data_IF_062036968141
#
_entry.id   IF_062036968141
#
_cell.length_a   1.000
_cell.length_b   1.000
_cell.length_c   1.000
_cell.angle_alpha   90.00
_cell.angle_beta   90.00
_cell.angle_gamma   90.00
#
_symmetry.space_group_name_H-M   'P 1'
#
loop_
_entity.id
_entity.type
_entity.pdbx_description
1 polymer ?
#
# COMPACT_ATOMS: atom_id res chain seq x y z
N UNK A 1 6.11 -4.75 -12.45
CA UNK A 1 6.25 -4.05 -10.92
C UNK A 1 8.17 -4.66 -10.96
N UNK A 2 8.56 -3.88 -10.68
CA UNK A 2 9.86 -3.78 -10.21
C UNK A 2 10.46 -4.85 -8.78
N UNK A 3 11.32 -5.73 -9.21
CA UNK A 3 11.83 -6.52 -7.64
C UNK A 3 12.19 -6.08 -6.56
N UNK A 4 13.21 -4.84 -7.12
CA UNK A 4 13.79 -4.01 -5.63
C UNK A 4 12.10 -3.30 -4.78
N UNK A 5 11.57 -3.08 -5.50
CA UNK A 5 10.16 -2.23 -5.02
C UNK A 5 9.45 -3.66 -4.23
N UNK A 6 9.31 -4.53 -4.39
CA UNK A 6 8.92 -5.45 -3.95
C UNK A 6 9.82 -5.52 -2.69
N UNK A 7 11.07 -5.86 -2.96
CA UNK A 7 12.22 -6.29 -1.89
C UNK A 7 11.91 -4.63 -0.70
N UNK A 8 11.99 -3.86 -1.05
CA UNK A 8 12.01 -2.84 -0.05
C UNK A 8 10.51 -3.01 1.08
N UNK A 9 9.13 -2.91 -0.07
CA UNK A 9 8.42 -2.91 0.93
C UNK A 9 8.31 -3.97 1.91
N UNK A 10 8.87 -5.44 1.24
CA UNK A 10 8.73 -6.37 2.57
C UNK A 10 9.94 -6.13 3.75
N UNK A 11 11.02 -5.35 2.92
CA UNK A 11 11.82 -5.37 4.13
C UNK A 11 11.10 -3.92 5.51
N UNK A 12 10.19 -3.45 5.43
CA UNK A 12 9.24 -2.14 5.92
C UNK A 12 8.37 -3.30 6.76
N UNK A 13 8.30 -3.18 8.13
CA UNK A 13 8.01 -4.50 8.85
C UNK A 13 6.20 -3.96 9.01
N UNK A 14 6.18 -2.70 8.66
CA UNK A 14 4.59 -2.56 8.82
C UNK A 14 4.00 -2.71 7.67
N UNK A 15 4.35 -2.65 6.49
CA UNK A 15 3.91 -3.05 5.25
C UNK A 15 4.04 -4.73 4.99
N UNK A 16 4.96 -5.18 5.26
CA UNK A 16 4.77 -6.82 5.59
C UNK A 16 3.80 -7.27 6.05
N UNK A 17 3.37 -7.19 7.03
CA UNK A 17 1.99 -7.32 7.84
C UNK A 17 0.51 -6.64 7.04
N UNK A 18 0.74 -6.03 5.68
CA UNK A 18 -0.82 -5.75 5.42
C UNK A 18 -0.47 -6.65 4.37
N UNK A 19 -1.86 -7.00 4.05
CA UNK A 19 -2.48 -7.77 2.35
C UNK A 19 -1.79 -7.07 0.92
N UNK A 20 -0.49 -7.48 0.38
CA UNK A 20 0.20 -6.91 -0.88
C UNK A 20 -1.06 -7.45 -2.21
N UNK A 21 -1.38 -6.00 -2.72
CA UNK A 21 -1.94 -6.73 -4.07
C UNK A 21 -1.51 -5.63 -5.18
N UNK A 22 -1.61 -6.05 -6.55
CA UNK A 22 -0.87 -5.59 -7.87
C UNK A 22 -1.90 -5.48 -9.09
N UNK A 23 -1.96 -4.64 -9.46
CA UNK A 23 -2.57 -4.09 -10.61
C UNK A 23 -2.46 -2.93 -11.33
N UNK A 24 -2.04 -2.63 -12.73
CA UNK A 24 -1.86 -1.59 -13.41
C UNK A 24 0.03 -0.92 -13.29
N UNK A 25 0.27 -2.40 -12.83
CA UNK A 25 1.52 -2.05 -12.58
C UNK A 25 2.06 -1.49 -10.85
N UNK A 26 0.93 -0.95 -10.52
CA UNK A 26 1.40 -0.60 -8.93
C UNK A 26 0.85 -1.77 -7.77
N UNK A 27 1.95 -1.38 -6.74
CA UNK A 27 1.95 -2.01 -5.80
C UNK A 27 0.99 -1.51 -4.38
N UNK A 28 0.32 -1.89 -4.03
CA UNK A 28 -1.17 -1.51 -3.16
C UNK A 28 -0.78 -2.60 -2.10
N UNK A 29 -1.34 -1.85 -0.80
CA UNK A 29 -1.52 -2.78 0.77
C UNK A 29 -3.00 -2.38 1.20
N UNK A 30 -3.82 -3.44 1.40
CA UNK A 30 -4.92 -3.64 2.16
C UNK A 30 -4.97 -4.24 3.50
N UNK A 31 -5.75 -3.69 4.60
CA UNK A 31 -5.74 -4.04 5.75
C UNK A 31 -6.35 -5.26 6.03
N UNK A 32 -6.86 -5.47 4.90
CA UNK A 32 -8.09 -6.96 4.92
C UNK A 32 -7.24 -7.90 4.05
N UNK A 33 -7.72 -9.25 4.10
CA UNK A 33 -6.96 -10.25 2.84
C UNK A 33 -8.20 -10.60 1.77
N UNK A 34 -9.28 -10.16 2.26
CA UNK A 34 -10.55 -10.71 1.17
C UNK A 34 -11.10 -9.51 0.40
N UNK A 35 -11.35 -10.04 -0.88
CA UNK A 35 -12.10 -9.07 -2.30
C UNK A 35 -12.69 -7.77 -1.33
N UNK A 36 -12.94 -6.67 -2.50
CA UNK A 36 -13.01 -5.27 -2.29
C UNK A 36 -11.76 -4.64 -1.32
N UNK A 37 -10.58 -4.99 -0.94
CA UNK A 37 -9.34 -4.50 -0.26
C UNK A 37 -9.61 -2.91 -0.24
N UNK A 38 -9.42 -2.71 1.19
CA UNK A 38 -9.34 -1.19 1.35
C UNK A 38 -8.42 -0.36 0.81
N UNK A 39 -8.39 0.68 0.45
CA UNK A 39 -7.95 1.82 -0.25
C UNK A 39 -7.51 2.95 0.53
N UNK A 40 -7.79 2.63 1.68
CA UNK A 40 -7.19 3.70 2.93
C UNK A 40 -5.41 3.55 2.81
N UNK A 41 -4.50 3.19 2.36
CA UNK A 41 -3.28 3.00 2.16
C UNK A 41 -2.40 3.30 1.06
N UNK A 42 -2.04 4.29 0.96
CA UNK A 42 -1.16 4.76 -0.64
C UNK A 42 -0.13 3.51 -1.34
N UNK A 43 -0.29 4.06 -2.42
CA UNK A 43 -0.10 3.01 -3.52
C UNK A 43 1.50 3.74 -4.27
N UNK A 44 2.49 2.49 -4.75
CA UNK A 44 3.41 2.90 -5.27
C UNK A 44 3.53 2.37 -6.88
N UNK A 45 3.00 2.81 -7.91
CA UNK A 45 3.48 2.72 -9.30
C UNK A 45 5.10 3.08 -9.58
N UNK A 46 4.84 2.78 -11.06
CA UNK A 46 6.52 3.13 -11.52
C UNK A 46 5.83 4.60 -12.88
N UNK A 47 6.89 5.61 -13.27
CA UNK A 47 6.13 6.76 -13.48
C UNK A 47 6.52 6.08 -15.16
N UNK A 48 6.84 5.13 -15.37
CA UNK A 48 7.17 4.43 -17.14
C UNK A 48 6.42 3.37 -16.65
N UNK A 49 5.62 2.67 -17.39
CA UNK A 49 5.11 1.53 -17.56
C UNK A 49 5.89 0.84 -17.99
N UNK A 50 5.99 -0.86 -18.01
CA UNK A 50 6.69 -1.88 -18.66
C UNK A 50 7.44 -2.81 -17.53
N UNK A 51 7.55 -3.81 -18.25
CA UNK A 51 8.87 -5.42 -17.39
C UNK A 51 10.20 -4.27 -17.02
N UNK A 52 10.46 -3.60 -18.23
CA UNK A 52 11.86 -3.06 -17.43
C UNK A 52 12.37 -1.69 -17.32
N UNK A 53 10.95 -1.66 -16.13
CA UNK A 53 11.15 0.34 -15.50
C UNK A 53 12.50 0.47 -14.79
N UNK A 54 13.01 1.53 -15.71
CA UNK A 54 14.42 1.65 -14.94
C UNK A 54 14.03 3.00 -14.71
N UNK A 55 13.41 3.58 -13.41
CA UNK A 55 13.28 5.20 -13.26
C UNK A 55 12.10 5.34 -12.04
N UNK A 56 12.08 6.34 -11.64
CA UNK A 56 11.08 6.85 -10.59
C UNK A 56 10.00 6.83 -10.35
N UNK A 57 9.60 6.60 -9.05
CA UNK A 57 8.13 5.90 -8.30
C UNK A 57 7.19 7.43 -8.22
N UNK A 58 6.11 6.87 -8.59
CA UNK A 58 5.10 8.10 -7.97
C UNK A 58 4.29 6.94 -6.76
N UNK A 59 3.62 7.84 -5.81
CA UNK A 59 3.17 7.59 -4.50
C UNK A 59 1.37 8.75 -4.64
N UNK A 60 0.55 7.42 -4.93
CA UNK A 60 -0.76 8.44 -4.70
C UNK A 60 -1.64 7.44 -3.93
N UNK A 61 -2.43 7.55 -4.01
CA UNK A 61 -3.91 7.47 -2.47
C UNK A 61 -3.74 8.22 -1.10
N UNK A 62 -4.82 7.75 -0.26
CA UNK A 62 -5.68 6.40 -0.49
C UNK A 62 -7.16 6.16 -1.77
N UNK A 63 -7.16 7.51 -2.47
CA UNK A 63 -7.97 7.61 -3.57
C UNK A 63 -7.07 7.80 -4.93
N UNK A 64 -7.95 7.33 -6.20
CA UNK A 64 -6.94 7.81 -7.51
C UNK A 64 -6.58 9.43 -7.82
N UNK A 65 -7.67 9.82 -6.86
CA UNK A 65 -7.34 11.41 -7.36
C UNK A 65 -6.24 12.00 -6.38
N UNK A 66 -5.35 11.06 -5.35
CA UNK A 66 -4.85 12.25 -4.57
C UNK A 66 -2.88 11.96 -4.64
N UNK A 67 -2.39 12.74 -5.23
CA UNK A 67 -1.37 12.69 -5.49
C UNK A 67 -0.49 12.96 -4.14
N UNK A 68 0.45 12.04 -3.97
CA UNK A 68 1.52 12.15 -2.38
C UNK A 68 2.87 12.69 -3.14
N UNK A 69 3.56 12.28 -4.01
CA UNK A 69 4.33 13.05 -4.59
C UNK A 69 5.62 11.65 -5.56
N UNK A 70 6.23 12.09 -5.73
CA UNK A 70 7.38 11.11 -6.81
C UNK A 70 8.67 10.89 -5.82
N UNK A 71 9.20 9.65 -5.24
CA UNK A 71 10.16 9.11 -4.74
C UNK A 71 11.58 8.60 -6.72
N UNK A 72 12.68 8.80 -6.27
CA UNK A 72 13.95 8.52 -6.94
C UNK A 72 14.47 7.46 -6.89
N UNK A 73 13.83 6.60 -5.59
CA UNK A 73 14.03 4.84 -4.88
C UNK A 73 13.10 4.33 -4.45
N UNK A 74 13.20 3.11 -4.55
CA UNK A 74 11.57 2.65 -4.22
C UNK A 74 11.88 2.50 -2.49
N UNK A 75 12.93 2.80 -2.20
CA UNK A 75 13.21 3.01 -0.26
C UNK A 75 12.68 4.40 -0.09
N UNK A 76 12.49 5.47 -1.05
CA UNK A 76 11.94 7.07 -0.76
C UNK A 76 10.70 6.69 -1.18
N UNK A 77 9.87 5.62 -1.86
CA UNK A 77 8.52 5.58 -2.25
C UNK A 77 7.36 4.74 -1.21
N UNK A 78 8.67 3.60 0.01
CA UNK A 78 8.13 2.96 0.54
C UNK A 78 7.74 4.16 2.09
N UNK A 79 9.00 4.69 2.60
CA UNK A 79 8.82 5.69 3.27
C UNK A 79 7.51 6.53 3.13
N UNK A 80 7.16 6.94 2.02
CA UNK A 80 6.11 7.93 1.76
C UNK A 80 4.82 7.21 2.25
N UNK A 81 4.97 6.16 1.77
CA UNK A 81 3.49 5.12 1.95
C UNK A 81 3.25 4.99 3.42
N UNK A 82 4.80 4.55 4.29
CA UNK A 82 4.80 4.32 5.85
C UNK A 82 4.67 5.91 6.40
N UNK A 83 4.70 6.94 6.25
CA UNK A 83 4.36 8.09 6.33
C UNK A 83 2.75 8.34 6.64
N UNK A 84 2.32 7.50 6.10
CA UNK A 84 0.53 7.76 5.62
C UNK A 84 0.07 6.43 6.22
N UNK A 85 -0.18 5.67 6.69
CA UNK A 85 -0.44 4.86 6.96
C UNK A 85 -1.73 4.89 7.99
N UNK A 86 -3.15 4.60 8.14
CA UNK A 86 -3.89 4.73 8.93
C UNK A 86 -3.31 5.04 10.16
N UNK A 87 -3.69 5.04 11.42
CA UNK A 87 -3.56 5.21 12.67
C UNK A 87 -3.71 4.15 13.10
N UNK A 88 -2.91 3.58 14.14
CA UNK A 88 -3.21 1.96 14.45
C UNK A 88 -3.21 0.99 14.02
N UNK A 89 -2.33 1.29 12.40
CA UNK A 89 -2.28 -0.05 11.61
C UNK A 89 -1.45 -1.41 11.70
N UNK A 90 -2.25 -1.62 11.87
CA UNK A 90 -2.03 -3.60 12.61
C UNK A 90 -1.55 -4.44 11.57
N UNK A 91 -1.65 -5.95 11.72
CA UNK A 91 -1.78 -6.73 10.59
C UNK A 91 -3.12 -6.92 10.14
N UNK A 92 -3.11 -7.07 8.43
CA UNK A 92 -4.57 -7.05 7.78
C UNK A 92 -5.10 -8.10 8.12
N UNK A 93 -6.34 -7.46 8.68
CA UNK A 93 -6.95 -8.37 9.42
C UNK A 93 -7.87 -9.59 7.83
N UNK A 94 -8.00 -11.02 8.72
CA UNK A 94 -8.99 -11.95 8.14
C UNK A 94 -9.96 -11.61 8.05
N UNK A 95 -10.62 -11.29 6.46
CA UNK A 95 -12.11 -10.87 6.08
C UNK A 95 -12.01 -10.11 5.04
N UNK A 96 -13.23 -9.65 4.99
CA UNK A 96 -13.61 -8.07 4.16
C UNK A 96 -13.76 -6.53 4.72
N UNK A 97 -13.20 -5.66 3.84
CA UNK A 97 -12.90 -4.66 4.65
C UNK A 97 -14.93 -4.41 5.58
N UNK A 98 -15.92 -4.86 4.75
CA UNK A 98 -17.15 -4.58 5.83
C UNK A 98 -16.65 -5.09 7.33
N UNK A 99 -16.30 -6.33 7.68
CA UNK A 99 -15.43 -7.07 8.41
C UNK A 99 -14.79 -6.61 9.37
N UNK A 100 -13.59 -5.62 8.90
CA UNK A 100 -12.86 -4.48 9.87
C UNK A 100 -13.35 -3.95 10.47
N UNK A 101 -14.20 -2.52 9.56
CA UNK A 101 -15.08 -2.07 9.76
C UNK A 101 -16.07 -2.00 11.06
N UNK A 102 -16.67 -3.31 11.22
CA UNK A 102 -17.54 -3.75 12.25
C UNK A 102 -16.76 -3.93 13.55
N UNK A 103 -15.46 -4.68 13.38
CA UNK A 103 -14.17 -5.02 14.56
C UNK A 103 -13.59 -4.07 14.93
N UNK A 104 -13.39 -2.61 14.25
CA UNK A 104 -13.21 -1.54 14.64
C UNK A 104 -14.12 -1.14 15.79
N UNK A 105 -15.29 -1.29 14.71
CA UNK A 105 -16.16 -0.08 16.21
C UNK A 105 -16.78 -0.64 17.26
N UNK A 106 -16.56 -2.39 17.25
CA UNK A 106 -16.40 -2.78 18.16
C UNK A 106 -15.46 -2.76 19.36
N UNK A 107 -14.21 -2.01 19.18
CA UNK A 107 -13.37 -2.06 19.70
C UNK A 107 -13.29 -0.93 20.57
N UNK A 108 -14.32 0.17 19.98
CA UNK A 108 -14.13 1.61 20.46
C UNK A 108 -15.30 1.84 21.66
N UNK A 109 -15.40 0.55 22.43
CA UNK A 109 -16.20 0.79 23.52
C UNK A 109 -15.34 0.30 25.04
#
# INVERSE_FOLDING_TARGET
MSADLVAAAYAEPRLRRLFPWTGMWELHFSRCTEQRWTWDVPYIGPTAAGPDHTGPYYVEGPSRAQRIGVAGTAREAVAMVVERLPPGCGPAFVGTPGELAAYESGRGT
#
